data_IF_130697306834
#
_entry.id   IF_130697306834
#
_cell.length_a   1.000
_cell.length_b   1.000
_cell.length_c   1.000
_cell.angle_alpha   90.00
_cell.angle_beta   90.00
_cell.angle_gamma   90.00
#
_symmetry.space_group_name_H-M   'P 1'
#
loop_
_entity.id
_entity.type
_entity.pdbx_description
1 polymer ?
#
# COMPACT_ATOMS: atom_id res chain seq x y z
N UNK A 1 9.15 23.03 10.53
CA UNK A 1 8.91 22.04 10.09
C UNK A 1 8.72 22.32 8.49
N UNK A 2 8.99 21.17 7.29
CA UNK A 2 9.14 21.35 6.15
C UNK A 2 8.38 20.92 5.46
N UNK A 3 7.48 21.77 4.65
CA UNK A 3 6.33 21.29 3.71
C UNK A 3 7.33 20.46 2.67
N UNK A 4 6.44 19.06 2.34
CA UNK A 4 6.53 18.32 1.32
C UNK A 4 4.92 17.82 0.57
N UNK A 5 5.01 18.76 -0.51
CA UNK A 5 3.26 18.63 -1.16
C UNK A 5 2.93 19.43 -0.08
N UNK A 6 1.47 18.45 0.13
CA UNK A 6 0.45 19.83 1.15
C UNK A 6 0.86 19.65 2.53
N UNK A 7 1.56 18.51 2.92
CA UNK A 7 1.82 18.55 4.22
C UNK A 7 2.84 19.18 4.69
N UNK A 8 3.11 19.25 5.92
CA UNK A 8 4.58 19.90 7.14
C UNK A 8 4.84 18.34 8.04
N UNK A 9 6.22 18.16 7.86
CA UNK A 9 7.10 17.33 8.21
C UNK A 9 8.37 17.71 9.07
N UNK A 10 8.86 16.86 10.37
CA UNK A 10 10.39 17.46 10.84
C UNK A 10 11.15 16.77 10.08
N UNK A 11 12.28 16.80 9.74
CA UNK A 11 13.18 15.91 9.30
C UNK A 11 14.21 16.04 10.25
N UNK A 12 14.28 17.46 11.04
CA UNK A 12 15.05 17.14 12.20
C UNK A 12 14.69 16.18 13.68
N UNK A 13 13.87 15.96 13.22
CA UNK A 13 12.88 14.86 14.26
C UNK A 13 13.04 13.20 13.63
N UNK A 14 13.44 12.78 12.66
CA UNK A 14 13.96 12.06 11.93
C UNK A 14 14.39 10.87 12.38
N UNK A 15 13.84 9.96 12.82
CA UNK A 15 14.32 8.52 12.75
C UNK A 15 14.54 6.96 11.92
N UNK A 16 15.20 6.26 11.74
CA UNK A 16 15.56 5.44 11.58
C UNK A 16 14.49 3.93 11.84
N UNK A 17 14.19 3.11 10.61
CA UNK A 17 13.07 2.04 11.04
C UNK A 17 13.86 0.73 10.15
N UNK A 18 14.92 0.26 10.54
CA UNK A 18 15.14 -0.56 10.06
C UNK A 18 14.59 -2.39 9.71
N UNK A 19 14.76 -2.34 8.59
CA UNK A 19 13.85 -3.75 8.06
C UNK A 19 14.88 -4.82 7.19
N UNK A 20 14.44 -6.17 7.37
CA UNK A 20 15.02 -6.98 6.94
C UNK A 20 15.49 -7.12 5.40
N UNK A 21 15.39 -5.84 4.71
CA UNK A 21 15.11 -5.91 3.10
C UNK A 21 15.93 -4.24 3.26
N UNK A 22 15.35 -3.49 3.43
CA UNK A 22 15.28 -1.65 3.72
C UNK A 22 14.88 -1.28 4.44
N UNK A 23 15.90 -0.44 5.07
CA UNK A 23 15.61 0.54 6.14
C UNK A 23 15.01 1.65 5.89
N UNK A 24 14.13 2.03 6.41
CA UNK A 24 13.18 3.45 6.35
C UNK A 24 13.30 4.96 7.09
N UNK A 25 13.33 5.76 6.64
CA UNK A 25 13.21 7.13 7.71
C UNK A 25 12.07 7.31 7.51
N UNK A 26 11.59 7.55 8.88
CA UNK A 26 10.65 8.15 8.91
C UNK A 26 10.16 9.61 9.47
N UNK A 27 9.78 10.74 8.92
CA UNK A 27 9.76 12.23 9.30
C UNK A 27 8.82 12.39 10.41
N UNK A 28 8.32 12.23 11.10
CA UNK A 28 7.12 12.60 11.97
C UNK A 28 6.45 14.43 11.37
N UNK A 29 4.89 14.35 11.40
CA UNK A 29 4.26 15.38 10.99
C UNK A 29 3.25 15.82 10.76
N UNK A 30 2.51 16.46 10.39
CA UNK A 30 0.86 16.99 10.23
C UNK A 30 0.33 17.19 8.75
N UNK A 31 -0.64 16.45 8.91
CA UNK A 31 -1.67 17.23 7.64
C UNK A 31 -2.35 17.80 8.36
N UNK A 32 -2.63 19.36 7.39
CA UNK A 32 -3.39 20.56 7.92
C UNK A 32 -4.08 20.97 7.12
N UNK A 33 -5.52 21.25 7.60
CA UNK A 33 -6.48 21.96 6.88
C UNK A 33 -7.10 22.68 7.24
N UNK A 34 -7.91 24.15 6.91
CA UNK A 34 -8.32 24.92 7.58
C UNK A 34 -9.85 25.08 6.56
N UNK A 35 -10.71 24.96 6.64
CA UNK A 35 -12.35 25.08 6.42
C UNK A 35 -13.07 25.41 7.28
N UNK A 36 -14.39 26.12 6.86
CA UNK A 36 -15.43 26.71 7.21
C UNK A 36 -16.47 25.30 7.53
N UNK A 37 -16.59 24.99 8.59
CA UNK A 37 -17.44 24.32 9.76
C UNK A 37 -19.11 24.96 9.90
N UNK A 38 -20.05 24.02 10.57
CA UNK A 38 -21.16 24.53 10.63
C UNK A 38 -20.87 25.89 11.64
N UNK A 39 -20.44 26.14 12.46
CA UNK A 39 -20.19 26.89 13.47
C UNK A 39 -19.22 27.77 13.37
N UNK A 40 -17.95 27.17 12.85
CA UNK A 40 -16.66 28.30 12.98
C UNK A 40 -15.60 27.67 12.02
N UNK A 41 -14.61 28.47 11.87
CA UNK A 41 -13.98 28.29 10.39
C UNK A 41 -12.61 26.73 11.79
N UNK A 42 -12.36 25.76 11.14
CA UNK A 42 -11.71 24.91 11.98
C UNK A 42 -10.59 24.78 11.29
N UNK A 43 -9.17 24.88 12.13
CA UNK A 43 -8.01 23.76 11.53
C UNK A 43 -8.55 22.37 12.32
N UNK A 44 -8.02 21.61 11.00
CA UNK A 44 -8.05 20.11 10.79
C UNK A 44 -6.64 19.38 11.29
N UNK A 45 -5.94 19.19 11.99
CA UNK A 45 -4.72 18.53 12.10
C UNK A 45 -4.53 17.06 12.35
N UNK A 46 -3.73 16.21 11.47
CA UNK A 46 -3.30 14.92 12.45
C UNK A 46 -2.14 14.58 11.81
N UNK A 47 -1.61 13.95 12.65
CA UNK A 47 -0.21 13.31 13.15
C UNK A 47 -0.29 12.21 11.63
N UNK A 48 0.37 12.69 11.09
CA UNK A 48 1.26 11.91 9.33
C UNK A 48 3.14 11.72 9.63
N UNK A 49 3.05 10.59 9.33
CA UNK A 49 4.84 10.04 9.19
C UNK A 49 4.93 10.06 7.59
N UNK A 50 5.94 11.14 7.01
CA UNK A 50 6.39 10.42 5.70
C UNK A 50 7.70 9.60 5.70
N UNK A 51 6.76 8.46 4.98
CA UNK A 51 8.33 7.41 4.80
C UNK A 51 8.27 7.34 3.42
N UNK A 52 10.09 7.78 3.60
CA UNK A 52 11.03 7.23 2.89
C UNK A 52 12.49 5.99 2.73
N UNK A 53 12.50 5.15 1.98
CA UNK A 53 13.85 4.57 2.19
C UNK A 53 14.92 5.30 2.50
N UNK A 54 15.96 4.49 2.75
CA UNK A 54 16.96 5.29 3.53
C UNK A 54 18.06 4.84 1.78
N UNK A 55 17.82 4.19 1.39
CA UNK A 55 18.66 3.82 0.01
C UNK A 55 18.48 5.17 -1.07
N UNK A 56 19.07 5.85 -1.84
CA UNK A 56 19.17 5.89 -3.18
C UNK A 56 18.41 5.47 -4.05
N UNK A 57 17.65 5.87 -5.46
CA UNK A 57 17.75 5.52 -6.70
C UNK A 57 18.66 4.54 -7.15
N UNK A 58 20.04 5.55 -6.73
CA UNK A 58 21.53 5.02 -7.25
C UNK A 58 21.61 3.38 -6.90
N UNK A 59 21.16 2.91 -5.65
CA UNK A 59 21.33 1.76 -4.85
C UNK A 59 20.75 0.92 -5.33
N UNK A 60 19.36 0.94 -5.55
CA UNK A 60 18.36 0.85 -6.45
C UNK A 60 18.92 -0.08 -7.77
N UNK A 61 18.99 0.97 -8.57
CA UNK A 61 19.68 0.66 -9.92
C UNK A 61 20.63 -0.54 -9.34
N UNK A 62 22.14 -0.43 -8.95
CA UNK A 62 23.14 -1.16 -9.14
C UNK A 62 22.85 -2.59 -8.27
N UNK A 63 21.12 -2.39 -7.18
CA UNK A 63 20.89 -4.27 -6.53
C UNK A 63 20.22 -4.48 -7.90
N UNK A 64 19.09 -3.97 -8.70
CA UNK A 64 18.86 -4.55 -10.19
C UNK A 64 19.47 -4.86 -11.12
N UNK A 65 20.97 -4.00 -10.85
CA UNK A 65 21.69 -4.63 -12.04
C UNK A 65 22.17 -6.07 -11.65
N UNK A 66 22.69 -6.42 -10.74
CA UNK A 66 22.81 -7.69 -9.62
C UNK A 66 22.33 -8.59 -10.13
N UNK A 67 20.71 -8.51 -10.09
CA UNK A 67 19.47 -9.26 -10.20
C UNK A 67 19.46 -9.53 -11.52
N UNK A 68 19.36 -9.03 -11.84
CA UNK A 68 18.89 -8.74 -13.42
C UNK A 68 19.83 -10.02 -14.53
N UNK A 69 21.37 -9.60 -14.08
CA UNK A 69 22.87 -10.37 -14.10
C UNK A 69 22.53 -11.65 -14.10
N UNK A 70 22.17 -12.09 -12.76
CA UNK A 70 22.14 -13.25 -12.50
C UNK A 70 20.63 -14.46 -13.07
N UNK A 71 19.92 -13.09 -13.54
CA UNK A 71 18.56 -13.86 -14.06
C UNK A 71 18.44 -14.03 -15.63
N UNK A 72 19.38 -13.44 -16.30
CA UNK A 72 19.60 -13.32 -17.70
C UNK A 72 18.12 -12.49 -17.96
N UNK A 73 18.30 -11.52 -17.51
CA UNK A 73 17.17 -10.38 -17.81
C UNK A 73 17.25 -9.27 -18.26
N UNK A 74 16.96 -8.17 -19.23
CA UNK A 74 17.04 -7.07 -19.60
C UNK A 74 16.73 -5.98 -18.39
N UNK A 75 17.78 -5.25 -17.86
CA UNK A 75 18.17 -4.32 -17.00
C UNK A 75 17.36 -2.80 -16.73
N UNK A 76 17.74 -2.60 -17.96
CA UNK A 76 16.76 -1.36 -18.68
C UNK A 76 15.59 -1.21 -18.49
N UNK A 77 14.96 -2.51 -19.03
CA UNK A 77 13.50 -2.50 -19.42
C UNK A 77 13.49 -2.88 -17.72
N UNK A 78 13.06 -3.85 -17.39
CA UNK A 78 13.03 -4.22 -15.62
C UNK A 78 13.19 -2.64 -14.54
N UNK A 79 14.05 -2.09 -14.85
CA UNK A 79 14.07 -0.75 -14.16
C UNK A 79 12.89 0.41 -14.43
N UNK A 80 12.83 0.93 -15.85
CA UNK A 80 11.81 1.74 -16.46
C UNK A 80 10.58 0.77 -15.69
N UNK A 81 10.40 -0.49 -15.95
CA UNK A 81 8.92 -0.99 -15.34
C UNK A 81 8.87 -0.35 -13.95
N UNK A 82 10.37 -0.92 -13.11
CA UNK A 82 9.62 -0.48 -11.73
C UNK A 82 9.60 1.29 -11.23
N UNK A 83 10.20 1.83 -11.90
CA UNK A 83 10.63 3.45 -11.66
C UNK A 83 9.59 4.45 -12.35
N UNK A 84 9.39 4.18 -13.73
CA UNK A 84 8.52 4.75 -13.98
C UNK A 84 7.23 5.28 -13.51
N UNK A 85 6.35 6.12 -13.03
CA UNK A 85 5.68 6.70 -12.62
C UNK A 85 5.68 6.54 -10.69
N UNK A 86 6.83 6.23 -10.29
CA UNK A 86 7.28 6.62 -9.21
C UNK A 86 7.24 7.71 -8.27
N UNK A 87 6.98 8.18 -7.51
CA UNK A 87 7.12 9.73 -6.84
C UNK A 87 8.69 9.64 -6.22
N UNK A 88 10.06 10.27 -6.34
CA UNK A 88 10.98 10.07 -5.67
C UNK A 88 11.26 11.87 -5.45
N UNK A 89 11.66 11.81 -4.12
CA UNK A 89 12.43 12.62 -3.17
C UNK A 89 13.21 13.03 -3.46
N UNK A 90 13.67 14.20 -3.60
CA UNK A 90 15.40 15.49 -3.76
C UNK A 90 15.86 15.56 -2.26
N UNK A 91 16.40 15.11 -1.75
CA UNK A 91 16.90 15.33 0.08
C UNK A 91 17.50 16.52 0.15
N UNK A 92 17.55 17.04 -1.07
CA UNK A 92 18.69 18.72 -0.65
C UNK A 92 17.72 19.92 -0.59
N UNK A 93 16.78 19.58 -1.28
CA UNK A 93 15.45 20.59 -1.12
C UNK A 93 14.06 19.97 -0.72
N UNK A 94 13.47 18.70 -0.39
CA UNK A 94 12.34 18.23 -0.30
C UNK A 94 11.47 18.37 -0.78
N UNK A 95 11.60 17.82 -2.31
CA UNK A 95 10.83 18.36 -3.73
C UNK A 95 10.31 17.19 -3.88
N UNK A 96 9.09 16.43 -4.53
CA UNK A 96 9.11 15.36 -4.74
C UNK A 96 8.71 15.91 -6.70
N UNK A 97 8.97 14.56 -7.52
CA UNK A 97 8.90 14.53 -8.77
C UNK A 97 8.40 13.01 -9.45
N UNK A 98 7.99 13.54 -9.91
CA UNK A 98 7.05 12.15 -10.30
C UNK A 98 8.58 11.39 -11.94
N UNK A 99 8.76 10.34 -11.74
CA UNK A 99 9.79 9.65 -12.67
C UNK A 99 8.77 9.62 -14.35
N UNK A 100 8.86 9.96 -15.62
CA UNK A 100 8.51 9.49 -16.33
C UNK A 100 9.05 8.87 -17.28
N UNK A 101 10.87 8.59 -16.71
CA UNK A 101 11.66 7.93 -17.64
C UNK A 101 12.93 7.92 -17.19
N UNK A 102 13.65 7.26 -18.05
CA UNK A 102 15.41 7.51 -17.63
C UNK A 102 16.03 7.47 -18.93
N UNK A 103 16.92 8.65 -18.73
CA UNK A 103 17.64 8.94 -19.99
C UNK A 103 19.32 8.29 -19.58
N UNK A 104 19.35 6.79 -20.55
CA UNK A 104 20.12 6.05 -20.30
C UNK A 104 21.57 6.67 -20.87
N UNK A 105 21.82 7.86 -21.86
CA UNK A 105 22.33 8.13 -22.82
C UNK A 105 23.18 9.39 -22.00
N UNK A 106 22.39 9.73 -21.50
CA UNK A 106 23.12 11.57 -20.25
C UNK A 106 23.68 10.89 -18.95
N UNK A 107 24.61 11.72 -18.69
CA UNK A 107 25.39 11.54 -17.32
C UNK A 107 25.45 12.75 -16.57
N UNK A 108 25.74 12.48 -15.82
CA UNK A 108 26.27 13.95 -14.71
C UNK A 108 27.48 14.81 -15.16
N UNK A 109 27.86 14.22 -15.62
CA UNK A 109 29.53 14.91 -16.87
C UNK A 109 28.34 15.78 -17.66
N UNK A 110 28.06 15.41 -18.46
CA UNK A 110 26.44 16.30 -19.48
C UNK A 110 26.44 17.81 -19.00
N UNK A 111 26.21 18.65 -19.71
CA UNK A 111 25.95 20.35 -19.85
C UNK A 111 24.45 20.25 -19.91
N UNK A 112 23.73 21.31 -19.09
CA UNK A 112 22.12 21.62 -19.67
C UNK A 112 22.34 23.30 -18.86
N UNK A 113 21.43 23.81 -19.81
CA UNK A 113 21.68 25.31 -20.30
C UNK A 113 20.44 25.91 -19.11
N UNK A 114 21.54 26.59 -18.11
CA UNK A 114 20.44 27.89 -17.50
C UNK A 114 20.72 28.99 -17.63
N UNK A 115 19.55 29.78 -16.62
CA UNK A 115 19.53 31.37 -17.33
C UNK A 115 20.91 32.40 -17.36
N UNK A 116 22.21 31.80 -16.85
CA UNK A 116 23.24 32.36 -16.59
C UNK A 116 24.73 31.40 -17.35
N UNK A 117 23.87 30.55 -18.49
CA UNK A 117 24.89 29.97 -19.54
C UNK A 117 25.14 28.29 -19.06
N UNK A 118 25.73 27.48 -19.84
CA UNK A 118 25.19 26.20 -19.92
C UNK A 118 26.46 25.65 -18.56
N UNK A 119 25.93 24.79 -17.86
CA UNK A 119 26.36 24.74 -16.55
C UNK A 119 26.29 22.66 -16.58
N UNK A 120 27.41 21.91 -16.03
CA UNK A 120 27.66 20.55 -16.23
C UNK A 120 26.59 20.09 -14.83
N UNK A 121 25.90 18.69 -14.44
CA UNK A 121 25.31 17.90 -13.72
C UNK A 121 26.16 18.34 -11.86
N UNK A 122 27.06 18.16 -12.22
CA UNK A 122 28.32 17.78 -11.27
C UNK A 122 28.33 19.27 -10.40
N UNK A 123 28.71 20.48 -11.76
CA UNK A 123 29.08 21.79 -11.14
C UNK A 123 27.90 22.74 -10.35
N UNK A 124 26.57 22.49 -11.11
CA UNK A 124 25.50 22.62 -10.70
C UNK A 124 24.79 22.54 -9.36
N UNK A 125 25.34 20.94 -9.18
CA UNK A 125 24.96 20.30 -7.54
C UNK A 125 25.91 21.08 -6.66
N UNK A 126 27.52 20.96 -7.13
CA UNK A 126 28.28 21.73 -6.16
C UNK A 126 28.08 23.43 -5.91
N UNK A 127 27.76 23.86 -6.85
CA UNK A 127 27.56 25.37 -6.70
C UNK A 127 26.29 25.86 -6.02
N UNK A 128 25.43 25.06 -6.14
CA UNK A 128 24.07 25.39 -5.68
C UNK A 128 23.36 24.76 -4.14
N UNK A 129 24.10 23.28 -4.34
CA UNK A 129 23.63 22.61 -2.99
C UNK A 129 24.66 22.14 -2.42
N UNK A 130 26.41 22.84 -2.70
CA UNK A 130 27.25 22.13 -2.15
C UNK A 130 27.54 20.15 -1.95
N UNK A 131 27.00 19.88 -2.97
CA UNK A 131 27.00 18.39 -2.87
C UNK A 131 27.98 17.37 -3.83
N UNK A 132 28.65 17.07 -3.59
CA UNK A 132 29.55 16.10 -4.50
C UNK A 132 29.36 14.67 -5.09
N UNK A 133 29.07 14.78 -6.16
CA UNK A 133 28.21 13.48 -7.11
C UNK A 133 29.69 12.68 -7.11
N UNK A 134 29.15 11.30 -6.43
CA UNK A 134 29.85 10.10 -6.25
C UNK A 134 30.09 9.42 -7.41
N UNK A 135 29.17 9.00 -8.35
CA UNK A 135 29.42 8.04 -9.43
C UNK A 135 28.66 8.95 -10.58
N UNK A 136 30.05 9.56 -11.24
CA UNK A 136 29.65 10.18 -12.65
C UNK A 136 28.86 9.13 -13.67
N UNK A 137 29.01 8.00 -13.39
CA UNK A 137 28.56 7.25 -15.09
C UNK A 137 26.86 6.73 -14.94
N UNK A 138 26.50 7.07 -13.49
CA UNK A 138 25.08 6.99 -13.30
C UNK A 138 24.23 7.61 -14.77
N UNK A 139 23.25 7.23 -15.04
CA UNK A 139 21.79 7.80 -15.73
C UNK A 139 21.17 9.03 -15.17
N UNK A 140 20.43 9.74 -16.28
CA UNK A 140 19.72 10.37 -15.56
C UNK A 140 18.05 10.85 -15.08
N UNK A 141 17.22 10.49 -14.44
CA UNK A 141 16.11 10.74 -14.29
C UNK A 141 15.28 11.88 -14.85
N UNK A 142 14.03 10.80 -15.60
CA UNK A 142 13.18 12.31 -16.41
C UNK A 142 12.10 12.46 -15.72
N UNK A 143 11.51 13.52 -15.06
CA UNK A 143 10.28 14.13 -14.71
C UNK A 143 9.53 15.51 -15.90
N UNK A 144 8.81 15.12 -15.97
CA UNK A 144 7.84 16.14 -16.87
C UNK A 144 6.42 16.72 -15.97
N UNK A 145 7.18 17.72 -15.18
CA UNK A 145 5.97 18.85 -14.44
C UNK A 145 4.71 18.72 -15.74
N UNK A 146 3.48 18.96 -14.46
CA UNK A 146 2.04 19.31 -15.13
C UNK A 146 2.33 20.06 -15.96
N UNK A 147 1.31 20.33 -16.75
CA UNK A 147 0.91 21.16 -17.65
C UNK A 147 0.34 22.66 -16.92
N UNK A 148 -0.16 22.74 -16.10
CA UNK A 148 -0.45 23.82 -15.32
C UNK A 148 1.11 24.22 -14.22
N UNK A 149 2.03 23.71 -14.50
CA UNK A 149 3.20 23.77 -13.31
C UNK A 149 4.03 24.45 -14.39
N UNK A 150 3.98 24.23 -15.94
CA UNK A 150 4.63 25.01 -17.28
C UNK A 150 4.10 26.14 -17.98
N UNK A 151 2.97 26.20 -17.63
CA UNK A 151 2.17 27.43 -17.56
C UNK A 151 2.15 28.78 -16.77
N UNK A 152 2.81 27.89 -15.41
CA UNK A 152 3.42 28.61 -14.53
C UNK A 152 4.99 29.35 -14.26
N UNK A 153 5.71 29.05 -15.47
CA UNK A 153 7.00 29.38 -16.15
C UNK A 153 8.29 27.76 -15.57
N UNK A 154 7.48 26.74 -15.20
CA UNK A 154 7.99 25.31 -14.49
C UNK A 154 8.78 24.93 -16.33
N UNK A 155 10.11 24.07 -15.92
CA UNK A 155 10.48 23.87 -16.77
C UNK A 155 9.89 22.78 -17.25
N UNK A 156 9.89 22.50 -18.88
CA UNK A 156 9.02 21.44 -19.63
C UNK A 156 9.45 19.94 -19.12
N UNK A 157 11.03 20.04 -18.87
CA UNK A 157 11.93 18.94 -18.33
C UNK A 157 12.47 19.13 -17.39
N UNK A 158 12.28 18.18 -16.44
CA UNK A 158 13.48 18.04 -15.00
C UNK A 158 14.71 17.00 -15.39
N UNK A 159 15.72 16.89 -15.50
CA UNK A 159 16.48 15.97 -15.19
C UNK A 159 17.11 16.04 -13.60
N UNK A 160 17.13 14.79 -13.28
CA UNK A 160 17.23 14.22 -11.38
C UNK A 160 18.43 13.31 -11.75
N UNK A 161 18.88 13.15 -9.99
CA UNK A 161 20.72 12.83 -10.11
C UNK A 161 20.38 11.45 -9.41
N UNK A 162 19.88 10.18 -9.88
CA UNK A 162 19.64 8.72 -9.42
C UNK A 162 20.24 8.81 -7.21
N UNK A 163 21.30 9.54 -7.54
CA UNK A 163 22.16 9.30 -6.21
C UNK A 163 21.94 10.07 -5.04
N UNK A 164 20.98 11.35 -5.28
CA UNK A 164 20.25 12.22 -4.85
C UNK A 164 18.46 12.09 -4.73
N UNK A 165 17.93 11.22 -5.23
CA UNK A 165 16.85 10.86 -5.29
C UNK A 165 16.59 9.37 -3.90
N UNK A 166 15.20 9.49 -3.45
CA UNK A 166 15.20 8.52 -2.68
C UNK A 166 13.39 8.33 -3.06
N UNK A 167 12.93 7.22 -3.31
CA UNK A 167 11.51 6.53 -3.93
C UNK A 167 10.89 6.72 -2.76
N UNK A 168 9.94 7.51 -2.56
CA UNK A 168 9.17 7.59 -1.68
C UNK A 168 7.85 6.77 -1.37
N UNK A 169 7.21 6.31 -0.42
CA UNK A 169 6.34 5.31 -0.03
C UNK A 169 6.74 3.95 0.22
N UNK A 170 5.43 3.23 -0.07
CA UNK A 170 6.01 1.92 -0.17
C UNK A 170 5.70 1.28 -1.24
N UNK A 171 6.63 0.02 -1.84
CA UNK A 171 6.19 -0.55 -3.23
C UNK A 171 5.35 -1.38 -2.73
N UNK A 172 4.58 -2.09 -3.86
CA UNK A 172 3.77 -3.15 -3.50
C UNK A 172 4.05 -4.39 -3.04
N UNK A 173 5.72 -4.59 -3.67
CA UNK A 173 6.29 -6.22 -2.98
C UNK A 173 6.65 -5.50 -1.26
N UNK A 174 6.60 -4.54 -1.25
CA UNK A 174 7.34 -4.39 0.63
C UNK A 174 5.80 -3.98 1.37
N UNK A 175 4.66 -3.56 0.64
CA UNK A 175 3.67 -3.85 1.61
C UNK A 175 3.17 -5.13 1.75
N UNK A 176 3.83 -6.11 0.51
CA UNK A 176 3.15 -7.44 0.66
C UNK A 176 4.27 -8.21 1.88
N UNK A 177 5.07 -7.32 2.46
CA UNK A 177 5.79 -7.86 3.13
C UNK A 177 5.48 -7.66 4.46
N UNK A 178 4.67 -8.70 5.30
CA UNK A 178 4.29 -8.64 6.73
C UNK A 178 5.56 -8.15 7.43
N UNK A 179 6.54 -8.62 7.80
CA UNK A 179 7.60 -7.99 8.51
C UNK A 179 7.51 -6.26 8.68
N UNK A 180 8.31 -6.53 7.46
CA UNK A 180 8.02 -4.49 7.22
C UNK A 180 6.97 -4.28 7.43
N UNK A 181 6.23 -4.44 7.17
CA UNK A 181 4.75 -3.63 7.61
C UNK A 181 4.32 -3.49 9.34
N UNK A 182 4.44 -4.92 9.67
CA UNK A 182 4.24 -5.29 11.14
C UNK A 182 5.38 -3.93 11.84
N UNK A 183 6.55 -4.06 11.57
CA UNK A 183 7.89 -2.93 12.14
C UNK A 183 7.37 -1.39 11.75
N UNK A 184 6.62 -0.94 10.41
CA UNK A 184 6.37 0.60 10.27
C UNK A 184 4.97 0.85 11.20
N UNK A 185 4.36 -0.35 11.43
CA UNK A 185 2.99 -0.28 11.97
C UNK A 185 2.88 0.02 13.74
N UNK A 186 4.46 -0.59 13.75
CA UNK A 186 4.61 -0.13 15.25
C UNK A 186 4.67 2.15 16.05
N UNK A 187 5.30 2.61 14.55
CA UNK A 187 5.39 3.95 14.08
C UNK A 187 4.11 4.76 14.11
N UNK A 188 3.75 3.87 13.13
CA UNK A 188 2.41 4.65 12.24
C UNK A 188 1.36 4.73 12.89
N UNK A 189 1.16 3.52 13.26
CA UNK A 189 -0.25 3.26 13.80
C UNK A 189 -0.07 3.79 15.20
N UNK A 190 -0.29 4.75 15.94
CA UNK A 190 -0.76 5.90 16.74
C UNK A 190 -2.33 5.35 17.71
N UNK A 191 -2.23 5.18 18.89
CA UNK A 191 -3.72 5.35 19.27
C UNK A 191 -4.05 5.97 19.68
N UNK A 192 -4.89 6.41 19.75
CA UNK A 192 -6.29 7.31 20.37
C UNK A 192 -4.83 8.37 21.31
N UNK A 193 -4.61 8.15 22.42
CA UNK A 193 -4.15 8.64 23.60
C UNK A 193 -2.61 9.29 22.95
N UNK A 194 -2.07 8.89 22.38
CA UNK A 194 -0.83 9.17 21.85
C UNK A 194 -0.62 10.23 20.58
N UNK A 195 -2.28 10.41 19.91
CA UNK A 195 -2.58 10.71 18.83
C UNK A 195 -3.13 12.29 19.53
N UNK A 196 -3.84 12.50 20.78
CA UNK A 196 -4.18 13.49 21.51
C UNK A 196 -3.44 13.89 21.92
N UNK A 197 -1.81 13.86 22.80
CA UNK A 197 -1.03 13.88 23.14
C UNK A 197 -0.06 15.19 21.97
N UNK A 198 0.15 14.44 20.75
CA UNK A 198 0.77 15.07 20.11
C UNK A 198 -0.10 15.66 18.93
N UNK A 199 -1.34 15.98 18.67
CA UNK A 199 -1.79 17.35 18.57
C UNK A 199 -1.80 18.76 19.57
N UNK A 200 -1.97 17.97 21.33
CA UNK A 200 -1.91 18.89 22.22
C UNK A 200 -0.76 19.73 21.57
N UNK A 201 0.67 19.20 21.67
CA UNK A 201 2.04 19.48 21.72
C UNK A 201 2.11 20.14 20.42
N UNK A 202 1.41 19.80 19.21
CA UNK A 202 1.40 20.62 18.21
C UNK A 202 0.89 22.04 18.18
N UNK A 203 -0.09 22.49 18.75
CA UNK A 203 -0.89 23.49 18.80
C UNK A 203 -0.06 24.32 19.99
N UNK A 204 0.26 23.61 20.88
CA UNK A 204 1.18 24.01 21.69
C UNK A 204 2.43 24.74 21.48
N UNK A 205 3.24 24.02 20.43
CA UNK A 205 4.46 25.07 19.84
C UNK A 205 3.85 26.42 19.21
N UNK A 206 3.07 25.86 18.63
CA UNK A 206 2.11 27.10 17.11
C UNK A 206 1.80 27.93 18.64
N UNK A 207 1.34 27.92 19.82
CA UNK A 207 0.52 29.36 20.34
C UNK A 207 1.95 29.72 21.22
N UNK A 208 3.01 29.39 21.48
CA UNK A 208 3.94 29.85 22.57
C UNK A 208 5.33 30.59 20.91
N UNK A 209 5.42 30.17 19.89
CA UNK A 209 6.04 30.86 19.06
C UNK A 209 5.86 32.27 18.74
N UNK A 210 6.24 32.86 19.38
CA UNK A 210 5.93 34.65 19.08
C UNK A 210 5.57 35.33 17.78
N UNK A 211 6.71 34.05 16.75
CA UNK A 211 6.55 35.05 15.21
C UNK A 211 4.97 34.87 14.89
N UNK A 212 4.98 33.18 15.40
CA UNK A 212 3.31 32.87 14.67
C UNK A 212 2.08 33.63 15.31
N UNK A 213 2.68 33.94 16.56
CA UNK A 213 1.50 34.02 17.57
C UNK A 213 0.92 36.00 16.65
N UNK A 214 2.13 36.69 16.54
CA UNK A 214 2.23 37.89 15.75
C UNK A 214 1.84 38.32 14.26
N UNK A 215 1.92 36.80 13.41
CA UNK A 215 1.64 37.12 11.92
C UNK A 215 -0.25 36.82 11.93
N UNK A 216 -0.58 35.57 13.16
CA UNK A 216 -2.05 35.72 13.05
C UNK A 216 -2.68 36.97 13.93
N UNK A 217 -1.80 37.67 15.09
CA UNK A 217 -2.55 38.51 15.25
C UNK A 217 -3.10 39.97 14.32
N UNK A 218 -2.09 39.99 13.59
CA UNK A 218 -2.06 40.93 12.21
C UNK A 218 -3.50 40.26 11.63
N UNK A 219 -3.91 39.24 11.46
CA UNK A 219 -5.23 38.73 10.70
C UNK A 219 -6.06 38.85 11.64
N UNK A 220 -6.53 39.21 12.42
CA UNK A 220 -7.06 39.11 13.89
C UNK A 220 -7.31 37.57 14.27
N UNK A 221 -6.55 36.74 13.78
CA UNK A 221 -6.82 35.06 14.02
C UNK A 221 -6.18 34.88 15.65
N UNK A 222 -6.69 33.44 16.35
CA UNK A 222 -5.90 33.08 17.00
C UNK A 222 -6.44 31.15 17.28
N UNK A 223 -5.95 30.51 17.71
CA UNK A 223 -5.62 29.15 17.89
C UNK A 223 -6.73 28.64 19.09
N UNK A 224 -7.05 28.23 19.51
CA UNK A 224 -7.73 27.79 20.59
C UNK A 224 -6.57 26.72 20.96
N UNK A 225 -6.11 26.38 22.21
CA UNK A 225 -5.38 25.48 22.77
C UNK A 225 -5.93 23.90 23.17
N UNK A 226 -6.74 24.02 23.28
CA UNK A 226 -7.45 22.51 23.31
C UNK A 226 -8.26 22.12 21.95
N UNK A 227 -8.43 20.64 22.29
CA UNK A 227 -9.57 20.35 20.93
C UNK A 227 -10.44 20.41 20.96
N UNK A 228 -11.26 20.48 20.08
CA UNK A 228 -12.68 20.92 20.13
C UNK A 228 -13.94 19.48 20.65
N UNK A 229 -14.62 20.08 21.86
CA UNK A 229 -15.44 19.16 22.33
C UNK A 229 -16.95 19.34 21.29
N UNK A 230 -16.87 17.93 21.15
CA UNK A 230 -18.46 17.38 20.45
C UNK A 230 -19.40 16.59 20.86
N UNK A 231 -20.58 17.09 21.19
CA UNK A 231 -21.44 16.25 21.28
C UNK A 231 -21.90 14.87 20.29
N UNK A 232 -21.62 13.51 20.73
CA UNK A 232 -21.58 12.52 19.90
C UNK A 232 -22.69 12.29 20.47
N UNK A 233 -23.17 10.80 19.45
CA UNK A 233 -24.59 10.11 20.12
C UNK A 233 -24.03 8.48 19.87
N UNK A 234 -23.99 7.49 20.28
CA UNK A 234 -23.93 5.92 20.59
C UNK A 234 -25.29 5.63 20.13
N UNK A 235 -24.61 4.88 18.96
CA UNK A 235 -26.19 4.19 18.41
C UNK A 235 -26.20 3.01 19.07
N UNK A 236 -27.80 2.78 19.16
CA UNK A 236 -28.07 1.39 19.90
C UNK A 236 -27.62 0.01 19.05
N UNK A 237 -26.87 -0.62 19.66
CA UNK A 237 -26.92 -2.00 18.26
C UNK A 237 -27.71 -2.76 17.98
N UNK A 238 -27.47 -3.04 16.85
CA UNK A 238 -28.88 -3.44 15.89
C UNK A 238 -28.74 -5.22 16.19
N UNK A 239 -30.02 -5.85 15.83
CA UNK A 239 -30.56 -7.13 16.37
C UNK A 239 -30.04 -7.83 14.87
N UNK A 240 -29.18 -9.17 14.77
CA UNK A 240 -28.68 -9.50 13.91
C UNK A 240 -29.82 -10.86 14.05
N UNK A 241 -30.22 -10.85 12.47
CA UNK A 241 -31.27 -12.28 12.49
C UNK A 241 -30.80 -13.26 11.49
N UNK A 242 -30.92 -14.35 12.40
CA UNK A 242 -30.36 -15.80 12.20
C UNK A 242 -31.19 -17.21 11.52
N UNK A 243 -31.01 -18.11 10.94
CA UNK A 243 -31.94 -19.10 11.08
C UNK A 243 -32.75 -19.92 12.13
N UNK A 244 -34.10 -20.04 11.60
CA UNK A 244 -35.25 -20.62 13.01
C UNK A 244 -34.99 -19.11 13.54
N UNK A 245 -35.47 -18.08 13.21
CA UNK A 245 -35.80 -16.87 13.66
C UNK A 245 -35.14 -16.46 15.21
N UNK A 246 -33.53 -16.95 15.10
CA UNK A 246 -33.11 -16.67 16.38
C UNK A 246 -32.61 -15.27 16.17
N UNK A 247 -31.96 -14.24 17.24
CA UNK A 247 -31.40 -13.44 17.51
C UNK A 247 -30.22 -13.02 18.33
N UNK A 248 -29.32 -12.46 17.50
CA UNK A 248 -27.99 -11.72 18.43
C UNK A 248 -28.37 -10.45 18.70
N UNK A 249 -27.31 -9.86 19.34
CA UNK A 249 -27.36 -8.61 20.18
C UNK A 249 -26.08 -8.51 20.44
N UNK A 250 -25.25 -7.72 19.86
CA UNK A 250 -23.68 -7.23 20.13
C UNK A 250 -23.21 -6.29 20.91
N UNK A 251 -22.31 -5.60 21.76
CA UNK A 251 -22.24 -4.60 22.55
C UNK A 251 -21.26 -4.38 21.64
N UNK A 252 -20.37 -4.76 21.31
CA UNK A 252 -18.99 -4.73 20.58
C UNK A 252 -18.78 -4.59 19.08
N UNK A 253 -19.94 -4.76 18.55
CA UNK A 253 -20.16 -4.54 17.12
C UNK A 253 -20.20 -5.84 16.27
N UNK A 254 -19.55 -6.81 17.07
CA UNK A 254 -19.05 -8.54 17.08
C UNK A 254 -19.66 -9.51 17.27
N UNK A 255 -20.52 -10.45 16.63
CA UNK A 255 -21.18 -11.69 16.60
C UNK A 255 -20.13 -12.79 15.90
N UNK A 256 -19.56 -12.94 16.11
CA UNK A 256 -18.33 -13.93 15.91
C UNK A 256 -18.66 -15.33 16.44
N UNK A 257 -18.94 -15.58 17.57
CA UNK A 257 -19.16 -16.27 18.67
C UNK A 257 -20.86 -16.93 18.25
N UNK A 258 -21.67 -16.08 18.07
CA UNK A 258 -23.11 -16.23 17.56
C UNK A 258 -22.89 -17.13 16.42
N UNK A 259 -22.45 -16.00 15.58
CA UNK A 259 -22.06 -17.10 13.74
C UNK A 259 -21.68 -18.37 14.23
N UNK A 260 -20.91 -18.72 15.16
CA UNK A 260 -20.29 -20.26 14.98
C UNK A 260 -21.79 -21.02 15.62
N UNK A 261 -22.21 -20.78 16.49
CA UNK A 261 -23.67 -21.33 17.22
C UNK A 261 -25.05 -20.96 16.88
N UNK A 262 -24.79 -20.52 15.81
CA UNK A 262 -26.95 -20.21 14.91
C UNK A 262 -26.47 -21.16 13.32
N UNK A 263 -27.43 -21.17 13.03
CA UNK A 263 -27.83 -21.41 11.48
C UNK A 263 -28.39 -20.48 10.76
N UNK A 264 -27.55 -20.07 9.54
CA UNK A 264 -27.59 -18.82 8.63
C UNK A 264 -28.71 -19.03 8.41
N UNK A 265 -29.32 -17.56 8.33
CA UNK A 265 -30.64 -16.71 8.07
C UNK A 265 -31.04 -17.55 6.84
N UNK A 266 -30.62 -17.92 5.79
CA UNK A 266 -30.43 -18.56 4.11
C UNK A 266 -29.56 -19.03 3.71
N UNK A 267 -29.73 -20.46 3.35
CA UNK A 267 -28.25 -20.95 2.70
C UNK A 267 -28.52 -21.90 1.87
N UNK A 268 -28.03 -22.18 0.72
CA UNK A 268 -28.46 -22.88 -0.55
C UNK A 268 -27.51 -23.95 -0.41
N UNK A 269 -27.63 -25.58 -0.35
CA UNK A 269 -27.24 -26.57 -0.38
C UNK A 269 -26.02 -26.47 -1.69
N UNK A 270 -24.45 -26.52 -1.09
CA UNK A 270 -23.37 -26.88 -2.02
C UNK A 270 -24.00 -28.27 -2.41
N UNK A 271 -23.91 -28.91 -3.36
CA UNK A 271 -24.37 -30.44 -4.32
C UNK A 271 -22.86 -30.60 -5.02
N UNK A 272 -23.03 -29.85 -5.55
CA UNK A 272 -22.18 -29.54 -7.04
C UNK A 272 -20.98 -28.84 -7.12
N UNK A 273 -19.77 -29.29 -6.83
CA UNK A 273 -18.78 -28.33 -6.76
C UNK A 273 -17.77 -28.90 -7.30
N UNK A 274 -16.23 -28.17 -7.29
CA UNK A 274 -15.36 -28.97 -7.47
C UNK A 274 -13.71 -28.04 -7.17
N UNK A 275 -13.10 -28.64 -6.29
CA UNK A 275 -11.87 -28.13 -5.79
C UNK A 275 -10.40 -28.71 -6.71
N UNK A 276 -9.49 -27.32 -6.66
CA UNK A 276 -8.22 -27.44 -7.76
C UNK A 276 -7.49 -27.30 -6.85
N UNK A 277 -6.45 -28.34 -6.86
CA UNK A 277 -4.88 -28.39 -6.09
C UNK A 277 -4.07 -28.70 -7.02
N UNK A 278 -2.89 -28.45 -6.63
CA UNK A 278 -1.31 -29.15 -7.02
C UNK A 278 -1.32 -29.91 -6.57
N UNK A 279 -1.03 -31.03 -6.70
CA UNK A 279 -0.33 -32.21 -6.52
C UNK A 279 0.19 -32.35 -4.89
N UNK A 280 1.17 -31.00 -4.95
CA UNK A 280 1.83 -31.36 -3.45
C UNK A 280 1.13 -30.42 -2.09
N UNK A 281 -0.05 -30.11 -2.77
CA UNK A 281 -1.24 -29.60 -1.89
C UNK A 281 -2.31 -30.55 -1.25
N UNK A 282 -2.26 -31.57 -1.99
CA UNK A 282 -3.30 -32.34 -1.80
C UNK A 282 -3.84 -32.77 -0.47
N UNK A 283 -2.77 -33.34 0.20
CA UNK A 283 -3.18 -33.36 2.06
C UNK A 283 -4.04 -31.67 2.95
N UNK A 284 -3.50 -30.70 2.31
CA UNK A 284 -4.14 -29.36 2.99
C UNK A 284 -5.49 -29.35 2.39
N UNK A 285 -5.59 -29.63 0.86
CA UNK A 285 -6.82 -29.63 0.40
C UNK A 285 -8.22 -30.92 0.85
N UNK A 286 -7.47 -31.67 1.24
CA UNK A 286 -8.53 -33.21 2.29
C UNK A 286 -8.81 -32.59 3.15
N UNK A 287 -7.48 -32.06 4.20
CA UNK A 287 -7.77 -31.80 5.57
C UNK A 287 -8.96 -30.56 5.13
N UNK A 288 -8.88 -29.08 4.40
CA UNK A 288 -9.54 -28.05 4.36
C UNK A 288 -11.23 -28.55 4.01
N UNK A 289 -11.57 -29.63 3.22
CA UNK A 289 -12.52 -30.19 2.83
C UNK A 289 -12.88 -30.87 3.93
N UNK A 290 -12.55 -31.67 4.96
CA UNK A 290 -12.83 -32.15 5.83
C UNK A 290 -13.29 -31.19 7.24
N UNK A 291 -12.58 -30.07 7.30
CA UNK A 291 -12.90 -28.87 7.96
C UNK A 291 -14.10 -28.25 7.57
N UNK A 292 -14.07 -27.45 6.38
CA UNK A 292 -15.31 -27.19 5.75
C UNK A 292 -16.90 -28.08 5.99
N UNK A 293 -16.73 -29.81 5.90
CA UNK A 293 -17.92 -29.91 5.62
C UNK A 293 -18.40 -30.05 7.26
N UNK A 294 -17.05 -30.25 8.38
CA UNK A 294 -17.35 -30.11 9.82
C UNK A 294 -18.27 -28.97 10.21
N UNK A 295 -17.51 -27.68 9.64
CA UNK A 295 -18.19 -26.31 10.10
C UNK A 295 -19.52 -26.27 9.64
N UNK A 296 -19.78 -26.70 8.70
CA UNK A 296 -20.80 -26.38 7.59
C UNK A 296 -22.20 -26.96 7.99
N UNK A 297 -22.48 -27.92 8.41
CA UNK A 297 -23.19 -28.77 9.17
C UNK A 297 -23.66 -27.36 10.87
N UNK A 298 -22.96 -27.55 11.70
CA UNK A 298 -22.90 -26.43 12.82
C UNK A 298 -24.09 -25.10 11.96
N UNK A 299 -23.59 -24.36 10.92
CA UNK A 299 -24.14 -23.33 10.38
C UNK A 299 -25.47 -23.70 9.56
N UNK A 300 -25.77 -24.93 9.38
CA UNK A 300 -27.06 -25.46 8.29
C UNK A 300 -26.72 -25.29 6.97
N UNK A 301 -25.47 -24.93 6.69
CA UNK A 301 -25.05 -24.97 5.41
C UNK A 301 -24.88 -26.70 5.29
N UNK A 302 -25.47 -27.39 3.96
CA UNK A 302 -25.18 -28.42 3.78
C UNK A 302 -24.30 -28.76 2.43
N UNK A 303 -23.13 -29.27 2.68
CA UNK A 303 -21.97 -29.49 1.74
C UNK A 303 -21.80 -30.32 1.53
N UNK A 304 -21.81 -30.96 0.14
CA UNK A 304 -21.74 -32.33 -0.02
C UNK A 304 -19.73 -31.96 -0.58
N UNK A 305 -19.43 -33.78 -0.99
CA UNK A 305 -17.66 -33.96 -1.66
C UNK A 305 -17.40 -33.31 -2.48
N UNK A 306 -16.69 -32.48 -2.48
CA UNK A 306 -16.50 -31.72 -3.87
C UNK A 306 -15.93 -32.88 -4.63
N UNK A 307 -15.91 -33.00 -6.02
CA UNK A 307 -15.45 -33.69 -7.16
C UNK A 307 -13.87 -32.96 -7.04
N UNK A 308 -12.72 -33.46 -6.46
CA UNK A 308 -11.22 -33.44 -6.68
C UNK A 308 -10.58 -33.12 -8.33
N UNK A 309 -10.10 -32.45 -8.44
CA UNK A 309 -8.96 -31.76 -9.39
C UNK A 309 -7.68 -31.17 -9.08
N UNK A 310 -6.65 -32.39 -9.29
CA UNK A 310 -5.04 -32.50 -9.29
C UNK A 310 -4.64 -32.20 -10.31
N UNK A 311 -3.79 -31.26 -10.09
CA UNK A 311 -2.80 -30.05 -10.88
C UNK A 311 -1.79 -30.57 -10.68
N UNK A 312 -0.93 -30.79 -12.30
CA UNK A 312 0.27 -31.22 -11.64
C UNK A 312 1.11 -29.58 -12.15
N UNK A 313 0.64 -28.59 -11.95
CA UNK A 313 0.96 -27.39 -12.31
C UNK A 313 -0.05 -26.10 -12.06
N UNK A 314 0.04 -25.10 -11.47
CA UNK A 314 -0.55 -24.16 -11.38
C UNK A 314 -0.76 -23.24 -12.52
N UNK A 315 0.09 -23.80 -13.60
CA UNK A 315 -0.40 -23.14 -14.69
C UNK A 315 -1.87 -23.14 -15.41
N UNK A 316 -2.38 -24.41 -14.97
CA UNK A 316 -3.05 -25.46 -15.60
C UNK A 316 -4.75 -25.50 -14.82
N UNK A 317 -4.43 -24.23 -14.47
CA UNK A 317 -6.23 -24.13 -13.62
C UNK A 317 -7.29 -23.50 -14.82
N UNK A 318 -6.69 -22.39 -15.57
CA UNK A 318 -7.76 -22.03 -16.86
C UNK A 318 -8.18 -23.77 -17.50
N UNK A 319 -7.43 -23.79 -18.26
CA UNK A 319 -7.77 -25.19 -18.60
C UNK A 319 -8.51 -26.33 -17.83
N UNK A 320 -8.21 -26.71 -16.62
CA UNK A 320 -9.03 -27.81 -15.56
C UNK A 320 -10.42 -26.96 -15.68
N UNK A 321 -10.33 -25.97 -14.97
CA UNK A 321 -12.06 -25.16 -14.99
C UNK A 321 -12.58 -25.21 -15.88
N UNK A 322 -12.58 -25.03 -17.23
CA UNK A 322 -12.90 -25.30 -18.72
C UNK A 322 -13.62 -26.68 -18.42
N UNK A 323 -12.18 -28.02 -18.66
CA UNK A 323 -12.52 -29.00 -18.38
C UNK A 323 -13.76 -29.51 -17.41
N UNK A 324 -13.66 -28.98 -16.06
CA UNK A 324 -14.68 -29.25 -15.18
C UNK A 324 -16.04 -29.23 -15.71
N UNK A 325 -16.20 -27.60 -15.78
CA UNK A 325 -17.19 -26.73 -16.85
C UNK A 325 -17.83 -27.94 -17.89
N UNK A 326 -17.38 -28.34 -18.82
CA UNK A 326 -17.70 -28.75 -19.71
C UNK A 326 -17.79 -30.45 -19.93
N UNK A 327 -17.96 -30.73 -18.38
CA UNK A 327 -17.85 -32.35 -18.15
C UNK A 327 -19.24 -32.30 -17.28
N UNK A 328 -19.28 -30.97 -16.41
CA UNK A 328 -20.62 -30.59 -15.51
C UNK A 328 -21.25 -29.20 -15.84
N UNK A 329 -21.87 -29.28 -16.29
CA UNK A 329 -22.56 -27.72 -16.16
C UNK A 329 -23.64 -26.79 -15.22
N UNK A 330 -23.94 -28.10 -14.23
CA UNK A 330 -24.36 -27.66 -13.14
C UNK A 330 -23.68 -27.61 -11.79
N UNK A 331 -22.44 -27.67 -12.34
CA UNK A 331 -21.30 -26.90 -11.13
C UNK A 331 -21.46 -25.89 -10.50
N UNK A 332 -21.73 -25.82 -9.19
CA UNK A 332 -22.29 -24.38 -8.22
C UNK A 332 -21.39 -23.91 -7.79
N UNK A 333 -20.11 -24.03 -7.93
CA UNK A 333 -18.81 -23.47 -7.21
C UNK A 333 -17.58 -24.02 -7.40
N UNK A 334 -16.54 -23.11 -8.13
CA UNK A 334 -15.15 -23.87 -8.24
C UNK A 334 -14.31 -23.12 -7.07
N UNK A 335 -13.71 -24.31 -6.41
CA UNK A 335 -12.47 -23.82 -5.51
C UNK A 335 -11.11 -23.81 -5.55
N UNK A 336 -10.54 -23.07 -6.12
CA UNK A 336 -8.97 -22.85 -6.11
C UNK A 336 -8.42 -22.80 -5.13
N UNK A 337 -7.30 -24.04 -4.65
CA UNK A 337 -6.24 -24.08 -3.79
C UNK A 337 -4.81 -23.62 -4.51
N UNK A 338 -5.02 -22.14 -4.70
CA UNK A 338 -3.51 -21.62 -5.18
C UNK A 338 -1.99 -22.04 -4.08
N UNK A 339 -1.20 -22.13 -4.51
CA UNK A 339 0.36 -22.37 -3.43
C UNK A 339 0.75 -21.14 -3.17
N UNK A 340 0.17 -19.57 -3.95
CA UNK A 340 1.16 -18.47 -3.91
C UNK A 340 0.05 -17.34 -4.10
N UNK A 341 0.32 -16.47 -3.62
CA UNK A 341 -0.62 -15.31 -4.24
C UNK A 341 -0.35 -14.36 -5.19
N UNK A 342 0.02 -14.99 -6.21
CA UNK A 342 -0.03 -14.89 -7.36
C UNK A 342 -0.53 -14.39 -8.34
N UNK A 343 -0.39 -12.76 -8.61
CA UNK A 343 -1.83 -12.15 -9.36
C UNK A 343 -2.23 -12.37 -10.69
N UNK A 344 -1.09 -12.46 -11.55
CA UNK A 344 -1.52 -13.41 -12.76
C UNK A 344 -2.34 -14.76 -12.93
N UNK A 345 -2.40 -15.71 -11.67
CA UNK A 345 -3.10 -16.49 -11.42
C UNK A 345 -4.68 -16.31 -11.40
N UNK A 346 -4.62 -15.49 -10.22
CA UNK A 346 -5.48 -15.46 -9.78
C UNK A 346 -6.65 -14.39 -10.59
N UNK A 347 -6.09 -13.35 -11.16
CA UNK A 347 -6.88 -12.75 -12.59
C UNK A 347 -7.04 -14.26 -13.42
N UNK A 348 -6.01 -15.05 -13.63
CA UNK A 348 -6.41 -15.72 -14.66
C UNK A 348 -7.69 -16.93 -14.69
N UNK A 349 -7.69 -17.13 -13.48
CA UNK A 349 -9.12 -17.67 -12.81
C UNK A 349 -10.27 -17.36 -12.52
N UNK A 350 -10.29 -16.01 -12.44
CA UNK A 350 -11.65 -15.20 -11.69
C UNK A 350 -11.85 -14.80 -13.78
N UNK A 351 -11.40 -14.60 -14.78
CA UNK A 351 -11.24 -13.87 -16.15
C UNK A 351 -12.19 -15.35 -16.74
N UNK A 352 -11.72 -16.60 -16.12
CA UNK A 352 -12.09 -17.82 -16.82
C UNK A 352 -13.70 -18.00 -16.35
N UNK A 353 -13.77 -17.74 -14.95
CA UNK A 353 -15.24 -18.03 -14.31
C UNK A 353 -15.94 -17.13 -14.03
N UNK A 354 -15.77 -15.95 -14.36
CA UNK A 354 -16.29 -14.54 -14.47
C UNK A 354 -17.27 -13.79 -15.89
N UNK A 355 -15.95 -13.93 -16.76
CA UNK A 355 -15.98 -13.70 -18.49
C UNK A 355 -16.35 -15.09 -19.41
N UNK A 356 -15.71 -15.59 -19.13
CA UNK A 356 -15.79 -17.13 -20.09
C UNK A 356 -16.87 -18.12 -20.02
N UNK A 357 -17.32 -17.98 -18.32
CA UNK A 357 -18.17 -19.03 -18.14
C UNK A 357 -18.81 -18.81 -16.99
N UNK A 358 -20.02 -18.91 -16.35
CA UNK A 358 -20.42 -18.16 -15.41
C UNK A 358 -20.33 -19.07 -14.35
N UNK A 359 -19.54 -19.35 -13.43
CA UNK A 359 -19.58 -19.93 -12.35
C UNK A 359 -18.97 -19.34 -11.20
N UNK A 360 -19.44 -19.21 -10.24
CA UNK A 360 -18.57 -18.82 -9.23
C UNK A 360 -17.54 -19.71 -8.18
N UNK A 361 -16.73 -18.38 -8.02
CA UNK A 361 -15.09 -19.40 -7.70
C UNK A 361 -14.43 -18.80 -6.17
N UNK A 362 -14.24 -19.19 -5.60
CA UNK A 362 -13.84 -19.29 -4.66
C UNK A 362 -12.03 -19.45 -4.41
N UNK A 363 -11.43 -18.57 -4.01
CA UNK A 363 -9.75 -18.54 -4.43
C UNK A 363 -9.08 -18.53 -2.64
N UNK A 364 -8.25 -19.78 -2.30
CA UNK A 364 -8.03 -19.80 -1.20
C UNK A 364 -6.35 -20.20 -1.35
N UNK A 365 -5.43 -19.63 -0.43
CA UNK A 365 -4.34 -20.19 -0.43
C UNK A 365 -3.63 -21.00 0.54
N UNK A 366 -3.00 -22.18 -0.19
CA UNK A 366 -2.77 -23.18 0.69
C UNK A 366 -1.57 -23.33 2.02
N UNK A 367 -0.89 -21.64 1.88
CA UNK A 367 -0.14 -21.16 2.94
C UNK A 367 -0.87 -20.57 3.66
N UNK A 368 -2.06 -20.63 3.89
CA UNK A 368 -2.88 -20.05 4.78
C UNK A 368 -3.28 -21.20 5.60
N UNK A 369 -4.36 -22.03 5.20
CA UNK A 369 -4.79 -23.26 5.37
C UNK A 369 -3.73 -23.83 6.02
N UNK A 370 -2.27 -24.05 5.99
CA UNK A 370 -1.41 -25.35 6.24
C UNK A 370 -1.02 -24.70 7.51
N UNK A 371 -1.33 -23.82 8.24
CA UNK A 371 -1.27 -22.72 9.22
C UNK A 371 -2.00 -23.27 10.65
N UNK A 372 -2.11 -24.21 11.69
CA UNK A 372 -2.80 -24.03 12.28
C UNK A 372 -3.00 -22.84 13.43
N UNK A 373 -3.49 -22.36 13.26
CA UNK A 373 -4.06 -21.41 14.48
C UNK A 373 -4.04 -22.01 15.81
N UNK A 374 -2.76 -21.58 16.69
CA UNK A 374 -3.02 -22.02 18.03
C UNK A 374 -3.99 -21.46 18.77
#
# INVERSE_FOLDING_TARGET
MKQVGRNFYNPSMSFTVECQRVNFELWPGFITSILQYEKSVLLCAEVSHKLMRKDSVLDILRQMYGDCRQRGRDFKQEMEKFLVGQIVLTRYNNKTYRIDGIEWNLNVNMKFERKSGSVSYVDYYKEQYNIVIRDTNQPLLLSRPKQSEIRKGGLEVVHLVPELCTVTGLTDELRADFNTMKRLAVYTKQGPTKRKQALKSFIQRITTNTEVEKRFAEWGLRFEDRLLDLKGRVLDSETIMFGDNKQAQSRDASWDQEFRRQRLLKCIDLQEWAILFCSRDKRCAEDFVEKLLKVSRNMGFRVARPTPVELESDQMFQKRIRDVMGRNPKTQLICCMMPSSRKDRYEGIKKVCCVDMPVPSQVVLSRTLSKPQR
#
